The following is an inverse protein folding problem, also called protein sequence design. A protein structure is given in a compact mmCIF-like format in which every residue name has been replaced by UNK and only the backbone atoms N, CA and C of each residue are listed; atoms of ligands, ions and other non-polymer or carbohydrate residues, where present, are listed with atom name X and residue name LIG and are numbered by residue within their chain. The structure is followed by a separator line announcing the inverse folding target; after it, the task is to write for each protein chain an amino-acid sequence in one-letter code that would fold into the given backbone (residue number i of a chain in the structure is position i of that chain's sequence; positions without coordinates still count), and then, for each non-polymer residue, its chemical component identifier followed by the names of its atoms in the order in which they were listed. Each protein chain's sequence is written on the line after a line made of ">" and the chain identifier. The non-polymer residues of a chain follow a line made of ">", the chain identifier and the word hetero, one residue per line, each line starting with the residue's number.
data_IF_087168939214
#
_entry.id   IF_087168939214
#
_cell.length_a   1.000
_cell.length_b   1.000
_cell.length_c   1.000
_cell.angle_alpha   90.00
_cell.angle_beta   90.00
_cell.angle_gamma   90.00
#
_symmetry.space_group_name_H-M   'P 1'
#
loop_
_entity.id
_entity.type
_entity.pdbx_description
1 polymer ?
#
# COMPACT_ATOMS: atom_id res chain seq x y z
N UNK A 1 -8.59 -12.48 8.23
CA UNK A 1 -8.82 -10.94 7.99
C UNK A 1 -7.15 -10.15 8.56
N UNK A 2 -6.25 -10.13 8.59
CA UNK A 2 -5.02 -9.38 8.87
C UNK A 2 -5.76 -7.91 9.86
N UNK A 3 -5.91 -7.70 10.99
CA UNK A 3 -6.18 -6.36 11.71
C UNK A 3 -5.37 -5.73 10.83
N UNK A 4 -5.01 -4.45 10.71
CA UNK A 4 -4.16 -3.53 10.72
C UNK A 4 -4.04 -2.92 11.72
N UNK A 5 -2.40 -2.96 12.18
CA UNK A 5 -2.51 -2.04 13.27
C UNK A 5 -2.14 -0.82 13.89
N UNK A 6 -1.63 0.20 12.44
CA UNK A 6 -1.94 1.66 12.28
C UNK A 6 -3.53 2.11 12.07
N UNK A 7 -4.44 1.08 12.10
CA UNK A 7 -6.19 1.60 12.04
C UNK A 7 -6.49 1.17 13.61
N UNK A 8 -5.71 0.79 14.49
CA UNK A 8 -6.31 0.87 15.72
C UNK A 8 -5.43 1.46 17.04
N UNK A 9 -4.13 1.42 16.23
CA UNK A 9 -3.30 2.44 18.02
C UNK A 9 -2.50 3.45 16.30
N UNK A 10 -2.18 4.19 17.45
CA UNK A 10 -1.24 5.47 17.19
C UNK A 10 0.65 4.77 17.76
N UNK A 11 0.98 5.23 17.15
CA UNK A 11 2.73 4.97 17.43
C UNK A 11 3.18 5.29 18.84
N UNK A 12 2.37 5.97 19.29
CA UNK A 12 2.87 6.52 20.83
C UNK A 12 2.50 5.22 21.80
N UNK A 13 0.95 4.77 21.48
CA UNK A 13 0.84 3.95 22.34
C UNK A 13 1.61 2.19 22.24
N UNK A 14 1.98 2.25 21.12
CA UNK A 14 2.69 1.05 20.90
C UNK A 14 4.10 1.17 21.26
N UNK A 15 4.97 2.39 21.24
CA UNK A 15 6.15 2.71 21.77
C UNK A 15 5.97 2.22 23.51
N UNK A 16 4.91 2.45 23.96
CA UNK A 16 4.79 2.50 25.55
C UNK A 16 4.61 1.05 25.37
N UNK A 17 3.82 0.52 24.94
CA UNK A 17 3.87 -0.97 25.29
C UNK A 17 5.23 -2.03 24.87
N UNK A 18 5.50 -1.05 24.16
CA UNK A 18 6.97 -1.97 23.60
C UNK A 18 8.24 -1.53 24.42
N UNK A 19 7.96 -0.44 25.09
CA UNK A 19 8.91 0.02 26.61
C UNK A 19 8.53 -0.63 27.61
N UNK A 20 7.10 -1.09 27.85
CA UNK A 20 7.15 -1.83 29.43
C UNK A 20 7.49 -3.45 28.76
N UNK A 21 7.74 -4.09 27.34
CA UNK A 21 8.19 -5.16 27.69
C UNK A 21 9.31 -4.94 27.88
N UNK A 22 10.34 -3.95 27.44
CA UNK A 22 11.41 -3.88 27.41
C UNK A 22 12.46 -3.79 28.90
N UNK A 23 11.04 -3.02 29.74
CA UNK A 23 11.68 -2.26 31.17
C UNK A 23 10.76 -3.90 32.06
N UNK A 24 10.36 -4.77 31.75
CA UNK A 24 10.43 -6.08 31.96
C UNK A 24 8.56 -6.40 33.12
N UNK A 25 8.18 -4.90 32.40
CA UNK A 25 6.54 -4.72 33.61
C UNK A 25 5.52 -5.50 32.94
N UNK A 26 5.61 -5.87 32.25
CA UNK A 26 4.33 -6.56 31.23
C UNK A 26 4.86 -7.43 30.78
N UNK A 27 4.16 -8.63 30.49
CA UNK A 27 4.78 -9.87 30.19
C UNK A 27 4.37 -10.06 28.52
N UNK A 28 4.72 -10.35 27.87
CA UNK A 28 4.43 -10.89 26.21
C UNK A 28 2.50 -11.21 25.99
N UNK A 29 2.47 -11.95 26.70
CA UNK A 29 0.98 -12.58 26.44
C UNK A 29 -0.38 -11.47 26.76
N UNK A 30 0.34 -10.58 27.52
CA UNK A 30 -1.04 -9.63 27.69
C UNK A 30 -1.01 -8.38 26.58
N UNK A 31 0.41 -7.91 26.12
CA UNK A 31 0.82 -7.42 24.75
C UNK A 31 0.10 -7.54 23.57
N UNK A 32 0.31 -8.72 23.93
CA UNK A 32 -0.08 -9.55 22.26
C UNK A 32 -1.65 -9.80 22.54
N UNK A 33 -2.11 -9.88 23.33
CA UNK A 33 -3.71 -9.72 23.66
C UNK A 33 -4.01 -8.20 23.26
N UNK A 34 -3.72 -7.32 23.67
CA UNK A 34 -4.12 -5.82 23.46
C UNK A 34 -3.58 -5.49 22.18
N UNK A 35 -2.38 -5.65 21.80
CA UNK A 35 -1.94 -5.73 20.00
C UNK A 35 -3.13 -5.90 19.15
N UNK A 36 -3.58 -7.62 19.90
CA UNK A 36 -3.93 -8.42 18.18
C UNK A 36 -2.96 -8.88 17.47
N UNK A 37 -1.95 -9.38 17.99
CA UNK A 37 -1.00 -9.72 16.94
C UNK A 37 -0.13 -10.76 16.84
N UNK A 38 0.01 -11.65 15.84
CA UNK A 38 1.40 -12.72 16.17
C UNK A 38 2.28 -12.12 16.98
N UNK A 39 3.07 -12.99 17.75
CA UNK A 39 4.49 -13.41 18.67
C UNK A 39 5.75 -13.00 17.38
N UNK A 40 5.51 -13.13 15.92
CA UNK A 40 6.45 -12.61 14.72
C UNK A 40 6.50 -10.91 14.78
N UNK A 41 5.14 -10.68 13.99
CA UNK A 41 5.11 -9.83 14.47
C UNK A 41 5.69 -8.29 15.64
N UNK A 42 5.31 -8.81 16.84
CA UNK A 42 6.11 -8.34 17.81
C UNK A 42 6.84 -8.41 18.11
N UNK A 43 8.05 -9.01 17.50
CA UNK A 43 9.73 -8.90 17.25
C UNK A 43 10.02 -8.37 16.47
N UNK A 44 9.04 -7.89 15.60
CA UNK A 44 9.78 -7.30 14.47
C UNK A 44 9.75 -6.03 14.56
N UNK A 45 8.50 -5.48 15.09
CA UNK A 45 7.91 -4.35 15.95
C UNK A 45 9.10 -4.13 17.48
N UNK A 46 9.46 -4.88 18.03
CA UNK A 46 10.60 -4.80 18.96
C UNK A 46 12.08 -4.41 18.35
N UNK A 47 11.92 -4.89 17.23
CA UNK A 47 13.63 -4.42 16.83
C UNK A 47 13.53 -3.78 15.68
N UNK A 48 12.69 -3.19 15.02
CA UNK A 48 12.27 -1.65 14.51
C UNK A 48 12.45 -0.77 15.82
N UNK A 49 11.84 -0.91 17.22
CA UNK A 49 11.77 -0.03 18.07
C UNK A 49 13.22 -0.12 18.68
N UNK A 50 13.80 -0.75 18.72
CA UNK A 50 15.25 -0.77 19.62
C UNK A 50 16.53 -0.41 18.22
N UNK A 51 16.23 -0.28 17.34
CA UNK A 51 17.15 0.33 16.38
C UNK A 51 17.07 1.68 15.99
N UNK A 52 15.69 2.46 16.21
CA UNK A 52 15.72 3.96 16.09
C UNK A 52 14.41 3.69 16.61
N UNK A 53 14.07 4.00 18.28
CA UNK A 53 13.15 3.91 19.06
C UNK A 53 12.10 6.18 18.88
N UNK A 54 12.86 6.79 18.48
CA UNK A 54 12.29 8.27 17.96
C UNK A 54 11.62 8.63 16.55
N UNK A 55 12.30 7.74 15.64
CA UNK A 55 11.39 7.80 14.35
C UNK A 55 10.63 6.11 14.19
N UNK A 56 10.12 5.70 15.18
CA UNK A 56 9.67 4.46 15.48
C UNK A 56 8.31 4.69 14.65
N UNK A 57 7.01 4.21 13.73
CA UNK A 57 5.92 4.55 12.94
C UNK A 57 5.68 2.96 12.98
N UNK A 58 4.50 2.84 13.23
CA UNK A 58 3.33 1.86 13.00
C UNK A 58 2.67 2.29 11.48
N UNK A 59 2.75 3.17 11.07
CA UNK A 59 2.39 4.26 9.38
C UNK A 59 2.25 3.37 8.43
N UNK A 60 1.80 2.95 8.09
CA UNK A 60 1.46 1.90 6.68
C UNK A 60 1.90 3.24 5.83
N UNK A 61 3.37 3.26 4.90
CA UNK A 61 3.71 3.95 4.14
C UNK A 61 4.11 3.57 2.61
N UNK A 62 2.55 3.90 1.69
CA UNK A 62 3.39 3.28 0.22
C UNK A 62 4.11 4.31 -0.27
N UNK A 63 5.32 3.95 -0.66
CA UNK A 63 6.29 5.20 -1.40
C UNK A 63 6.12 4.85 -2.71
N UNK A 64 5.30 4.02 -2.97
CA UNK A 64 5.05 3.63 -4.74
C UNK A 64 3.88 3.53 -5.55
N UNK A 65 3.47 3.89 -5.74
CA UNK A 65 1.88 3.86 -6.72
C UNK A 65 1.69 2.79 -7.54
N UNK A 66 1.65 1.56 -7.11
CA UNK A 66 1.41 -0.12 -7.98
C UNK A 66 0.23 0.34 -8.61
N UNK A 67 -0.91 1.02 -8.60
CA UNK A 67 -2.02 1.11 -9.63
C UNK A 67 -1.50 1.89 -10.79
N UNK A 68 -0.31 2.34 -11.10
CA UNK A 68 0.01 3.20 -11.98
C UNK A 68 0.97 2.31 -12.94
N UNK A 69 0.54 2.30 -14.45
CA UNK A 69 1.77 1.98 -15.08
C UNK A 69 2.93 2.65 -15.24
N UNK A 70 4.00 2.12 -15.79
CA UNK A 70 4.87 3.38 -15.91
C UNK A 70 4.59 4.60 -17.35
N UNK A 71 4.53 5.97 -16.56
CA UNK A 71 4.59 7.12 -17.77
C UNK A 71 4.73 7.29 -19.35
N UNK A 72 5.99 6.16 -19.43
CA UNK A 72 6.00 5.89 -21.05
C UNK A 72 5.33 5.08 -21.66
N UNK A 73 4.85 3.81 -20.62
CA UNK A 73 3.82 3.06 -21.40
C UNK A 73 2.70 3.77 -21.35
N UNK A 74 2.14 4.80 -20.68
CA UNK A 74 0.94 5.17 -20.26
C UNK A 74 0.76 6.14 -21.80
N UNK A 75 1.65 6.90 -21.86
CA UNK A 75 1.82 7.68 -22.96
C UNK A 75 2.28 6.98 -24.47
N UNK A 76 2.52 5.94 -24.67
CA UNK A 76 2.52 5.02 -25.87
C UNK A 76 1.21 3.99 -26.18
N UNK A 77 0.85 3.80 -25.15
CA UNK A 77 -0.83 3.45 -25.00
C UNK A 77 -2.04 4.09 -25.46
N UNK A 78 -1.88 5.58 -24.93
CA UNK A 78 -2.48 6.80 -25.35
C UNK A 78 -2.71 7.13 -26.60
N UNK A 79 -1.60 6.96 -27.45
CA UNK A 79 -0.90 7.51 -28.66
C UNK A 79 -1.79 6.22 -29.66
N UNK A 80 -1.28 4.86 -29.80
CA UNK A 80 -2.23 3.71 -30.12
C UNK A 80 -3.48 4.17 -30.44
N UNK A 81 -3.98 4.35 -28.78
CA UNK A 81 -5.42 4.56 -28.89
C UNK A 81 -6.36 6.16 -29.80
N UNK A 82 -5.79 7.20 -30.25
CA UNK A 82 -5.70 8.34 -30.21
C UNK A 82 -5.66 7.70 -31.62
N UNK A 83 -4.51 6.88 -32.41
CA UNK A 83 -4.76 6.67 -34.05
C UNK A 83 -5.89 5.88 -34.36
N UNK A 84 -6.03 4.36 -33.75
CA UNK A 84 -7.35 3.92 -33.77
C UNK A 84 -8.57 5.05 -33.50
N UNK A 85 -8.68 5.42 -32.98
CA UNK A 85 -9.84 6.74 -32.85
C UNK A 85 -10.42 7.53 -34.30
N UNK A 86 -9.12 8.01 -34.80
CA UNK A 86 -9.06 8.74 -35.99
C UNK A 86 -9.24 8.09 -37.26
N UNK A 87 -8.50 6.60 -37.40
CA UNK A 87 -9.10 5.51 -38.17
C UNK A 87 -10.64 5.04 -37.87
N UNK A 88 -10.93 5.40 -37.00
CA UNK A 88 -12.84 5.17 -36.84
C UNK A 88 -13.44 6.18 -37.66
N UNK A 89 -12.98 7.60 -37.08
CA UNK A 89 -14.00 8.64 -37.91
C UNK A 89 -13.70 8.70 -39.46
N UNK A 90 -12.20 7.99 -39.92
CA UNK A 90 -12.30 7.93 -41.16
C UNK A 90 -13.18 6.69 -42.17
N UNK A 91 -14.34 7.46 -42.57
CA UNK A 91 -15.45 6.02 -42.95
C UNK A 91 -15.41 5.61 -44.34
N UNK A 92 -14.26 6.15 -44.96
CA UNK A 92 -13.21 5.24 -46.26
C UNK A 92 -12.54 3.98 -45.73
N UNK A 93 -12.33 4.04 -44.39
CA UNK A 93 -11.57 3.08 -44.08
C UNK A 93 -12.06 1.54 -43.46
N UNK A 94 -12.58 0.56 -43.60
CA UNK A 94 -13.22 -0.82 -43.62
C UNK A 94 -12.64 -0.91 -42.13
N UNK A 95 -13.40 -0.92 -41.00
CA UNK A 95 -12.92 -1.33 -39.66
C UNK A 95 -13.63 -2.31 -39.56
N UNK A 96 -13.05 -3.75 -39.11
CA UNK A 96 -13.68 -4.94 -38.36
C UNK A 96 -13.80 -5.06 -36.44
N UNK A 97 -13.16 -4.49 -35.63
CA UNK A 97 -12.74 -4.43 -34.87
C UNK A 97 -11.99 -2.93 -33.93
N UNK A 98 -12.86 -2.50 -33.03
CA UNK A 98 -12.04 -1.12 -32.31
C UNK A 98 -12.43 -1.42 -30.90
N UNK A 99 -11.67 -0.79 -30.29
CA UNK A 99 -12.11 -0.19 -28.51
C UNK A 99 -12.87 0.33 -28.28
N UNK A 100 -14.27 -0.09 -27.84
CA UNK A 100 -15.28 0.37 -27.71
C UNK A 100 -15.64 1.36 -26.49
N UNK A 101 -14.17 0.88 -25.14
CA UNK A 101 -14.10 1.60 -23.72
C UNK A 101 -13.60 3.05 -24.07
N UNK A 102 -12.70 2.92 -24.99
CA UNK A 102 -12.02 4.48 -25.32
C UNK A 102 -12.48 5.32 -26.51
N UNK A 103 -13.64 4.29 -26.82
CA UNK A 103 -14.17 5.63 -27.91
C UNK A 103 -15.80 6.16 -27.08
N UNK A 104 -16.33 5.15 -25.93
CA UNK A 104 -16.94 5.72 -25.25
C UNK A 104 -17.32 7.06 -24.41
N UNK A 105 -15.81 6.80 -23.76
CA UNK A 105 -15.50 7.97 -22.74
C UNK A 105 -15.10 9.17 -23.88
#
# INVERSE_FOLDING_TARGET
>A
MSKQLHKNFVDEQVKLLLKSYVDKEIKINYILSILGIKRSRFFELLARYKKDPDNFSIQYNRKTINRKIDQAIETNIIKELNTEKDLIKAKDVPIRWYNYSYIKD
#
